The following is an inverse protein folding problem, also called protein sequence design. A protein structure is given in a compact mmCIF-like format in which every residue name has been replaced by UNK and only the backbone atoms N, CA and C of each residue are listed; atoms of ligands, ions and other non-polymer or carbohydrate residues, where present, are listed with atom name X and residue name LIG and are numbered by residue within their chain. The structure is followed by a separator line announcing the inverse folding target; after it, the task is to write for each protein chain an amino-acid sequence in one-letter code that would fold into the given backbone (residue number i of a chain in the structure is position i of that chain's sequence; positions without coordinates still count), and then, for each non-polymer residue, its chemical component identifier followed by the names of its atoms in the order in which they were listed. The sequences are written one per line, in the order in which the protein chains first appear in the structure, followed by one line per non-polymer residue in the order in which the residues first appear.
data_IF_161905709726
#
_entry.id   IF_161905709726
#
_cell.length_a   1.000
_cell.length_b   1.000
_cell.length_c   1.000
_cell.angle_alpha   90.00
_cell.angle_beta   90.00
_cell.angle_gamma   90.00
#
_symmetry.space_group_name_H-M   'P 1'
#
loop_
_entity.id
_entity.type
_entity.pdbx_description
1 polymer ?
#
# COMPACT_ATOMS: atom_id res chain seq x y z
N UNK A 1 10.53 25.18 3.31
CA UNK A 1 10.86 25.27 1.41
C UNK A 1 11.69 24.31 0.74
N UNK A 2 11.47 24.42 -0.52
CA UNK A 2 11.72 23.65 -1.22
C UNK A 2 12.67 24.51 -2.50
N UNK A 3 13.43 23.69 -2.88
CA UNK A 3 14.28 24.40 -3.80
C UNK A 3 14.62 23.83 -5.20
N UNK A 4 14.32 24.21 -6.32
CA UNK A 4 14.84 23.30 -8.02
C UNK A 4 16.58 23.43 -8.22
N UNK A 5 16.82 21.95 -7.93
CA UNK A 5 18.45 22.06 -9.08
C UNK A 5 18.71 21.24 -10.24
N UNK A 6 18.17 21.91 -11.06
CA UNK A 6 18.49 21.08 -12.36
C UNK A 6 16.77 20.69 -12.69
N UNK A 7 16.98 19.20 -12.25
CA UNK A 7 15.47 18.15 -12.62
C UNK A 7 15.24 17.75 -11.04
N UNK A 8 16.05 18.07 -9.58
CA UNK A 8 16.73 17.81 -8.93
C UNK A 8 14.94 18.66 -7.92
N UNK A 9 14.27 18.50 -7.12
CA UNK A 9 13.79 19.06 -6.18
C UNK A 9 14.32 18.32 -4.98
N UNK A 10 15.13 19.43 -4.11
CA UNK A 10 15.41 19.58 -3.08
C UNK A 10 15.11 20.16 -2.02
N UNK A 11 14.95 19.64 -0.30
CA UNK A 11 14.62 20.18 0.67
C UNK A 11 15.40 21.36 0.84
N UNK A 12 15.33 22.75 0.65
CA UNK A 12 15.76 24.20 1.30
C UNK A 12 15.86 24.69 2.40
N UNK A 13 14.75 24.41 3.48
CA UNK A 13 14.79 24.41 4.64
C UNK A 13 13.89 23.80 5.42
N UNK A 14 14.02 23.36 6.37
CA UNK A 14 13.20 22.66 7.41
C UNK A 14 12.51 23.49 8.45
N UNK A 15 11.12 23.46 9.00
CA UNK A 15 10.93 24.49 9.83
C UNK A 15 10.79 23.66 11.02
N UNK A 16 11.43 25.11 12.28
CA UNK A 16 10.99 23.43 13.47
C UNK A 16 9.65 23.58 14.12
N UNK A 17 9.43 22.55 14.54
CA UNK A 17 8.50 21.70 15.50
C UNK A 17 7.49 21.48 13.90
N UNK A 18 7.43 21.32 12.99
CA UNK A 18 7.11 21.00 11.78
C UNK A 18 6.73 19.46 11.46
N UNK A 19 6.15 19.13 10.95
CA UNK A 19 5.52 17.33 10.48
C UNK A 19 6.87 16.92 9.80
N UNK A 20 7.36 17.86 8.71
CA UNK A 20 8.55 17.72 8.50
C UNK A 20 10.40 17.12 9.35
N UNK A 21 9.94 18.00 10.39
CA UNK A 21 11.02 17.89 11.25
C UNK A 21 10.84 16.52 12.14
N UNK A 22 9.76 16.47 12.59
CA UNK A 22 9.15 15.24 13.10
C UNK A 22 8.89 13.76 12.51
N UNK A 23 9.21 13.83 11.34
CA UNK A 23 9.12 12.82 10.37
C UNK A 23 10.78 12.45 9.97
N UNK A 24 11.18 13.33 10.71
CA UNK A 24 13.21 13.45 10.22
C UNK A 24 13.95 13.54 8.77
N UNK A 25 12.93 14.66 8.33
CA UNK A 25 13.57 15.07 6.76
C UNK A 25 14.77 16.13 7.16
N UNK A 26 15.47 16.14 6.45
CA UNK A 26 16.77 16.84 6.68
C UNK A 26 17.10 17.48 5.42
N UNK A 27 17.92 19.05 5.73
CA UNK A 27 18.16 20.05 4.82
C UNK A 27 18.57 19.37 3.34
N UNK A 28 19.21 19.54 2.33
CA UNK A 28 19.46 19.03 0.91
C UNK A 28 18.87 17.31 0.84
N UNK A 29 17.87 17.02 1.23
CA UNK A 29 17.28 15.53 0.63
C UNK A 29 16.79 16.15 -0.15
N UNK A 30 16.64 15.13 -1.35
CA UNK A 30 16.26 14.94 -2.55
C UNK A 30 14.55 14.15 -2.60
N UNK A 31 13.62 14.89 -3.30
CA UNK A 31 12.57 14.17 -3.18
C UNK A 31 12.11 13.60 -4.50
N UNK A 32 12.05 12.42 -4.46
CA UNK A 32 12.38 11.03 -5.42
C UNK A 32 10.97 11.02 -5.76
N UNK A 33 10.34 10.67 -4.98
CA UNK A 33 8.15 10.34 -4.61
C UNK A 33 7.30 11.19 -4.42
N UNK A 34 6.63 11.24 -4.98
CA UNK A 34 5.41 12.34 -3.83
C UNK A 34 4.22 11.23 -3.82
N UNK A 35 3.42 11.03 -2.71
CA UNK A 35 2.56 10.29 -3.28
C UNK A 35 0.86 11.53 -3.47
N UNK A 36 0.30 11.16 -4.27
CA UNK A 36 -0.69 12.42 -4.91
C UNK A 36 -1.85 11.27 -4.23
N UNK A 37 -3.06 12.17 -4.12
CA UNK A 37 -4.34 11.37 -4.22
C UNK A 37 -4.84 10.61 -5.72
N UNK A 38 -4.60 9.44 -6.34
CA UNK A 38 -4.97 8.38 -7.40
C UNK A 38 -6.59 7.81 -7.26
N UNK A 39 -7.08 8.06 -8.15
CA UNK A 39 -8.36 6.95 -8.45
C UNK A 39 -8.05 5.79 -8.41
N UNK A 40 -8.45 5.09 -7.42
CA UNK A 40 -8.22 3.78 -6.40
C UNK A 40 -9.80 2.85 -7.04
N UNK A 41 -9.45 1.75 -7.29
CA UNK A 41 -11.30 0.76 -7.28
C UNK A 41 -11.56 0.59 -5.56
N UNK A 42 -12.57 1.08 -5.34
CA UNK A 42 -13.01 0.54 -3.93
C UNK A 42 -12.09 -0.96 -3.04
N UNK A 43 -11.78 -0.75 -2.14
CA UNK A 43 -10.72 -1.91 -1.80
C UNK A 43 -11.42 -3.09 -1.30
N UNK A 44 -13.05 -3.05 -1.79
CA UNK A 44 -13.41 -3.93 -0.56
C UNK A 44 -13.48 -5.21 -2.15
N UNK A 45 -13.06 -4.79 -3.44
CA UNK A 45 -12.76 -5.73 -4.59
C UNK A 45 -11.67 -7.01 -4.44
N UNK A 46 -10.76 -6.34 -3.01
CA UNK A 46 -10.24 -7.68 -2.87
C UNK A 46 -10.92 -8.56 -2.30
N UNK A 47 -12.02 -8.60 -1.75
CA UNK A 47 -12.70 -9.87 -1.38
C UNK A 47 -13.29 -10.56 -1.89
N UNK A 48 -13.34 -10.31 -3.70
CA UNK A 48 -14.13 -10.99 -4.37
C UNK A 48 -13.52 -12.61 -4.57
N UNK A 49 -12.28 -12.28 -5.03
CA UNK A 49 -11.02 -13.43 -5.49
C UNK A 49 -10.58 -13.63 -4.13
N UNK A 50 -10.67 -13.58 -3.05
CA UNK A 50 -10.23 -14.43 -1.95
C UNK A 50 -11.53 -14.89 -1.91
N UNK A 51 -12.70 -14.61 -1.41
CA UNK A 51 -13.77 -15.45 -1.36
C UNK A 51 -13.84 -16.43 -2.15
N UNK A 52 -13.87 -16.24 -3.18
CA UNK A 52 -13.80 -17.43 -4.35
C UNK A 52 -12.86 -18.46 -4.17
N UNK A 53 -11.79 -18.13 -4.27
CA UNK A 53 -10.45 -19.11 -3.65
C UNK A 53 -10.90 -20.21 -2.40
N UNK A 54 -11.63 -19.29 -1.14
CA UNK A 54 -12.09 -19.95 0.21
C UNK A 54 -12.79 -21.22 -0.68
N UNK A 55 -14.01 -20.31 -1.07
CA UNK A 55 -15.43 -21.38 -1.71
C UNK A 55 -14.98 -22.71 -2.41
N UNK A 56 -13.94 -22.37 -3.60
CA UNK A 56 -13.40 -23.59 -3.96
C UNK A 56 -12.77 -24.28 -3.25
N UNK A 57 -11.43 -24.16 -2.45
CA UNK A 57 -10.90 -24.57 -1.33
C UNK A 57 -11.89 -25.63 -0.31
N UNK A 58 -12.46 -25.28 0.03
CA UNK A 58 -13.83 -25.65 0.96
C UNK A 58 -14.72 -26.54 -0.20
N UNK A 59 -15.00 -26.80 -1.65
CA UNK A 59 -15.75 -27.74 -2.03
C UNK A 59 -14.79 -28.63 -2.04
N UNK A 60 -13.70 -28.48 -2.38
CA UNK A 60 -12.66 -29.46 -2.65
C UNK A 60 -12.42 -30.08 -1.50
N UNK A 61 -12.13 -29.74 -0.25
CA UNK A 61 -12.13 -30.61 1.07
C UNK A 61 -13.62 -31.25 1.51
N UNK A 62 -14.63 -30.75 1.06
CA UNK A 62 -16.10 -31.38 1.29
C UNK A 62 -15.96 -32.52 0.45
N UNK A 63 -15.66 -32.42 -1.04
CA UNK A 63 -15.45 -33.42 -1.73
C UNK A 63 -14.54 -34.68 -1.04
N UNK A 64 -13.50 -34.04 -0.52
CA UNK A 64 -12.31 -35.02 -0.22
C UNK A 64 -12.86 -35.70 0.94
N UNK A 65 -13.47 -35.32 1.91
CA UNK A 65 -14.15 -35.76 2.94
C UNK A 65 -15.41 -37.18 2.34
N UNK A 66 -16.16 -36.59 1.59
CA UNK A 66 -16.88 -37.91 1.13
C UNK A 66 -16.12 -38.87 0.52
N UNK A 67 -15.64 -38.81 -0.06
CA UNK A 67 -14.43 -39.90 -0.80
C UNK A 67 -13.92 -40.66 0.28
N UNK A 68 -13.45 -40.05 1.13
CA UNK A 68 -12.81 -40.65 2.17
C UNK A 68 -13.88 -41.61 3.19
N UNK A 69 -15.57 -41.71 3.05
CA UNK A 69 -16.39 -42.28 3.86
C UNK A 69 -16.61 -41.05 5.46
N UNK A 70 -15.50 -40.53 5.85
CA UNK A 70 -15.72 -39.73 6.79
C UNK A 70 -16.63 -39.02 7.09
N UNK A 71 -17.98 -38.66 6.87
CA UNK A 71 -19.91 -38.47 6.65
C UNK A 71 -20.21 -39.23 6.10
#
# INVERSE_FOLDING_TARGET
MLRQDGEKMLVDMVEFDSPAEQAGIDFDWEITTVSLPAARPMKEWVFVPTLMILAALGWNQRRRARLAGHL
#
